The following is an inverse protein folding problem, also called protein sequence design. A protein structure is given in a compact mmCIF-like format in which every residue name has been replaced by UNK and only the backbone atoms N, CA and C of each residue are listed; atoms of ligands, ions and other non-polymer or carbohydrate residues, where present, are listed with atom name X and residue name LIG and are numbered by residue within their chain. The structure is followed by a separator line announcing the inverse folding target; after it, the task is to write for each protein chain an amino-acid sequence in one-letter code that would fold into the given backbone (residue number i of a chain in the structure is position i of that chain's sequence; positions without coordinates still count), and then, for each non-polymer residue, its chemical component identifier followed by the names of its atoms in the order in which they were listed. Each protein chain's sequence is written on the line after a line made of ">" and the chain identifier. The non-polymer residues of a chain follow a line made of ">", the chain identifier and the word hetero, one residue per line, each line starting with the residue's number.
data_IF_665915259363
#
_entry.id   IF_665915259363
#
_cell.length_a   1.000
_cell.length_b   1.000
_cell.length_c   1.000
_cell.angle_alpha   90.00
_cell.angle_beta   90.00
_cell.angle_gamma   90.00
#
_symmetry.space_group_name_H-M   'P 1'
#
loop_
_entity.id
_entity.type
_entity.pdbx_description
1 polymer ?
#
# COMPACT_ATOMS: atom_id res chain seq x y z
N UNK A 1 -24.38 26.13 -36.42
CA UNK A 1 -24.51 24.96 -35.28
C UNK A 1 -23.80 23.65 -35.63
N UNK A 2 -23.74 23.54 -37.28
CA UNK A 2 -22.76 21.74 -37.38
C UNK A 2 -21.18 21.79 -37.17
N UNK A 3 -20.62 23.41 -36.96
CA UNK A 3 -19.34 23.21 -36.62
C UNK A 3 -19.15 23.78 -34.80
N UNK A 4 -19.77 23.42 -34.31
CA UNK A 4 -19.68 23.67 -33.21
C UNK A 4 -19.93 21.76 -32.50
N UNK A 5 -20.70 21.31 -33.28
CA UNK A 5 -21.07 19.65 -33.19
C UNK A 5 -19.59 19.01 -33.70
N UNK A 6 -19.46 19.47 -34.33
CA UNK A 6 -17.57 18.80 -35.16
C UNK A 6 -16.75 19.41 -34.30
N UNK A 7 -16.66 20.46 -33.32
CA UNK A 7 -15.89 20.94 -32.66
C UNK A 7 -15.75 20.11 -31.17
N UNK A 8 -16.60 19.74 -30.74
CA UNK A 8 -16.86 18.93 -29.84
C UNK A 8 -16.64 17.61 -29.82
N UNK A 9 -17.06 17.18 -31.12
CA UNK A 9 -16.67 15.74 -31.23
C UNK A 9 -14.73 15.45 -31.76
N UNK A 10 -13.96 16.88 -31.88
CA UNK A 10 -12.68 16.25 -31.79
C UNK A 10 -12.30 16.01 -30.61
N UNK A 11 -12.67 16.99 -29.44
CA UNK A 11 -12.06 17.22 -28.30
C UNK A 11 -12.33 15.78 -27.59
N UNK A 12 -13.75 15.18 -27.77
CA UNK A 12 -13.80 13.79 -26.68
C UNK A 12 -12.89 13.38 -27.69
N UNK A 13 -12.62 13.12 -28.50
CA UNK A 13 -11.59 12.08 -29.27
C UNK A 13 -10.12 12.17 -28.77
N UNK A 14 -10.15 13.43 -29.08
CA UNK A 14 -8.40 13.75 -28.31
C UNK A 14 -8.74 13.70 -26.51
N UNK A 15 -9.75 13.79 -25.38
CA UNK A 15 -9.67 13.24 -24.38
C UNK A 15 -9.91 11.90 -24.19
N UNK A 16 -9.98 10.76 -25.34
CA UNK A 16 -10.08 10.08 -25.48
C UNK A 16 -8.80 9.17 -25.79
N UNK A 17 -8.19 9.74 -27.08
CA UNK A 17 -6.18 9.49 -26.64
C UNK A 17 -5.82 9.54 -25.71
N UNK A 18 -6.52 10.70 -24.75
CA UNK A 18 -5.21 10.81 -23.68
C UNK A 18 -5.10 9.91 -22.73
N UNK A 19 -6.75 9.55 -22.52
CA UNK A 19 -6.96 8.52 -21.19
C UNK A 19 -5.99 7.28 -21.36
N UNK A 20 -5.23 6.88 -22.51
CA UNK A 20 -4.28 5.98 -22.41
C UNK A 20 -3.29 6.23 -21.18
N UNK A 21 -2.54 7.42 -20.43
CA UNK A 21 -1.65 7.79 -20.11
C UNK A 21 -2.32 6.89 -18.04
N UNK A 22 -3.82 7.33 -18.40
CA UNK A 22 -4.15 6.88 -16.99
C UNK A 22 -4.59 5.47 -16.78
N UNK A 23 -4.72 4.46 -18.01
CA UNK A 23 -4.45 3.37 -17.79
C UNK A 23 -2.90 2.80 -17.45
N UNK A 24 -1.57 3.48 -17.77
CA UNK A 24 -0.96 3.04 -17.87
C UNK A 24 -0.30 3.72 -16.25
N UNK A 25 -0.47 4.44 -15.80
CA UNK A 25 -0.26 4.91 -14.42
C UNK A 25 -1.47 4.34 -13.43
N UNK A 26 -2.25 3.64 -13.46
CA UNK A 26 -3.18 2.84 -12.70
C UNK A 26 -2.29 1.01 -12.95
N UNK A 27 -1.90 0.22 -14.43
CA UNK A 27 -0.95 -0.21 -14.13
C UNK A 27 0.38 -0.25 -13.64
N UNK A 28 1.19 1.29 -13.30
CA UNK A 28 2.26 0.89 -12.64
C UNK A 28 1.74 1.04 -11.14
N UNK A 29 1.06 2.17 -10.77
CA UNK A 29 0.37 1.58 -9.08
C UNK A 29 0.40 0.24 -8.68
N UNK A 30 -0.31 -0.90 -9.60
CA UNK A 30 -0.89 -1.90 -9.29
C UNK A 30 0.32 -2.36 -9.08
N UNK A 31 1.68 -2.39 -9.51
CA UNK A 31 2.75 -3.27 -10.15
C UNK A 31 3.78 -3.13 -8.59
N UNK A 32 3.50 -1.63 -8.46
CA UNK A 32 4.46 -1.41 -7.12
C UNK A 32 3.55 -1.84 -6.04
N UNK A 33 2.16 -1.68 -6.06
CA UNK A 33 1.49 -2.32 -4.48
C UNK A 33 1.19 -3.88 -4.52
N UNK A 34 2.17 -4.66 -5.86
CA UNK A 34 2.01 -5.70 -5.47
C UNK A 34 3.93 -6.44 -4.72
N UNK A 35 4.29 -5.45 -5.43
CA UNK A 35 5.84 -5.32 -4.96
C UNK A 35 6.17 -5.44 -3.30
N UNK A 36 5.36 -4.00 -3.31
CA UNK A 36 5.41 -3.95 -1.82
C UNK A 36 4.53 -5.47 -0.66
N UNK A 37 3.66 -5.67 -1.36
CA UNK A 37 3.57 -6.75 -0.56
C UNK A 37 4.09 -8.67 -0.68
N UNK A 38 4.74 -8.38 -1.54
CA UNK A 38 5.88 -9.33 -1.93
C UNK A 38 6.84 -9.18 -0.87
N UNK A 39 7.39 -7.40 -0.69
CA UNK A 39 8.48 -7.75 0.43
C UNK A 39 8.02 -7.72 2.07
N UNK A 40 6.97 -7.05 2.21
CA UNK A 40 6.19 -7.43 3.06
C UNK A 40 6.05 -9.10 3.32
N UNK A 41 5.66 -9.74 2.78
CA UNK A 41 5.31 -10.82 3.22
C UNK A 41 6.70 -11.37 3.33
N UNK A 42 7.53 -11.26 2.49
CA UNK A 42 9.40 -11.79 2.58
C UNK A 42 10.00 -11.33 4.22
N UNK A 43 10.33 -10.20 4.44
CA UNK A 43 10.16 -8.70 5.79
C UNK A 43 9.73 -10.43 7.15
N UNK A 44 8.29 -10.77 6.55
CA UNK A 44 7.33 -10.70 8.28
C UNK A 44 8.36 -12.60 8.01
N UNK A 45 8.24 -13.56 7.09
CA UNK A 45 8.91 -14.63 6.96
C UNK A 45 10.16 -14.61 7.67
N UNK A 46 11.20 -14.10 7.60
CA UNK A 46 12.52 -13.54 7.76
C UNK A 46 12.29 -13.35 9.61
N UNK A 47 11.34 -12.35 9.84
CA UNK A 47 11.36 -12.02 11.15
C UNK A 47 10.53 -12.92 12.02
N UNK A 48 9.71 -14.09 11.86
CA UNK A 48 9.23 -15.07 12.25
C UNK A 48 10.18 -15.92 12.41
N UNK A 49 11.33 -16.40 11.53
CA UNK A 49 12.30 -17.54 11.61
C UNK A 49 13.31 -17.20 12.80
N UNK A 50 13.45 -15.75 12.67
CA UNK A 50 14.61 -15.43 13.94
C UNK A 50 13.87 -15.41 15.07
N UNK A 51 12.79 -14.82 15.37
CA UNK A 51 11.80 -14.96 16.84
C UNK A 51 12.15 -16.22 17.60
N UNK A 52 12.50 -16.35 18.55
CA UNK A 52 12.45 -17.15 19.67
C UNK A 52 10.99 -17.98 19.61
N UNK A 53 10.83 -19.15 19.79
CA UNK A 53 9.20 -20.23 20.37
C UNK A 53 8.36 -19.36 21.05
N UNK A 54 9.37 -18.95 22.18
CA UNK A 54 9.24 -18.43 23.52
C UNK A 54 8.06 -16.97 23.40
N UNK A 55 8.74 -16.22 22.54
CA UNK A 55 8.58 -14.59 21.94
C UNK A 55 6.98 -14.57 20.65
N UNK A 56 6.70 -15.71 20.05
CA UNK A 56 5.24 -15.96 19.66
C UNK A 56 4.27 -15.20 20.77
N UNK A 57 4.82 -13.95 20.69
CA UNK A 57 3.06 -12.91 21.54
C UNK A 57 1.99 -12.73 20.71
N UNK A 58 0.91 -12.40 21.30
CA UNK A 58 -0.38 -11.69 20.35
C UNK A 58 0.03 -10.49 19.63
N UNK A 59 1.46 -10.09 19.72
CA UNK A 59 2.01 -8.61 19.31
C UNK A 59 2.32 -9.67 17.90
N UNK A 60 2.96 -10.00 17.71
CA UNK A 60 3.11 -10.62 16.09
C UNK A 60 1.82 -11.15 15.05
N UNK A 61 0.82 -11.79 15.95
CA UNK A 61 -0.43 -11.66 15.23
C UNK A 61 -1.07 -10.85 14.97
N UNK A 62 -0.83 -9.47 15.84
CA UNK A 62 -1.34 -8.20 15.14
C UNK A 62 -0.81 -7.69 14.00
N UNK A 63 0.55 -7.79 13.50
CA UNK A 63 1.31 -7.56 12.57
C UNK A 63 0.65 -8.20 11.66
N UNK A 64 0.17 -9.36 11.52
CA UNK A 64 -0.46 -10.01 10.01
C UNK A 64 -1.55 -9.22 9.47
N UNK A 65 -1.76 -8.09 9.94
CA UNK A 65 -3.17 -6.95 9.18
C UNK A 65 -2.12 -6.49 8.22
N UNK A 66 -2.85 -6.24 7.34
CA UNK A 66 -2.14 -6.16 6.19
C UNK A 66 -2.05 -3.84 5.87
N UNK A 67 -1.81 -3.77 5.48
CA UNK A 67 -1.98 -2.01 5.15
C UNK A 67 -3.19 -1.30 5.96
N UNK A 68 -3.16 -0.79 6.50
CA UNK A 68 -4.09 0.08 7.23
C UNK A 68 -4.54 1.31 6.15
N UNK A 69 -5.25 0.76 5.66
CA UNK A 69 -6.16 2.05 4.60
C UNK A 69 -6.99 3.07 5.60
N UNK A 70 -7.26 2.95 6.47
CA UNK A 70 -8.01 4.06 7.65
C UNK A 70 -7.77 3.63 9.04
N UNK A 71 -6.79 4.83 9.58
CA UNK A 71 -5.97 5.01 10.56
C UNK A 71 -6.94 5.32 12.01
N UNK A 72 -8.42 6.11 11.39
CA UNK A 72 -9.08 7.03 12.25
C UNK A 72 -9.39 5.75 13.49
N UNK A 73 -9.99 6.16 14.60
CA UNK A 73 -10.25 5.53 15.64
C UNK A 73 -9.62 4.02 16.49
N UNK A 74 -8.00 3.94 15.44
CA UNK A 74 -6.95 2.56 15.88
C UNK A 74 -6.09 2.75 16.42
N UNK A 75 -6.04 2.46 17.83
CA UNK A 75 -4.86 2.62 18.54
C UNK A 75 -3.45 1.77 18.76
N UNK A 76 -3.76 0.53 17.84
CA UNK A 76 -3.09 -0.14 16.65
C UNK A 76 -1.58 0.37 15.78
N UNK A 77 -2.28 1.47 14.80
CA UNK A 77 -1.37 1.97 13.92
C UNK A 77 -0.03 3.24 14.85
N UNK A 78 0.48 2.59 14.06
CA UNK A 78 2.36 3.26 14.33
C UNK A 78 2.47 4.41 13.46
N UNK A 79 2.33 5.34 14.12
CA UNK A 79 2.47 7.17 13.62
C UNK A 79 3.63 7.95 13.59
N UNK A 80 4.62 7.15 14.23
CA UNK A 80 5.67 8.20 14.69
C UNK A 80 6.91 7.36 15.29
N UNK A 81 8.68 7.59 14.82
CA UNK A 81 9.58 6.83 14.73
C UNK A 81 9.60 6.38 16.46
N UNK A 82 9.11 7.06 17.09
CA UNK A 82 9.45 6.73 18.44
C UNK A 82 8.77 5.07 18.70
N UNK A 83 7.65 4.93 18.41
CA UNK A 83 6.98 4.14 18.24
C UNK A 83 7.14 2.64 17.62
N UNK A 84 8.30 3.37 16.30
CA UNK A 84 8.92 2.26 15.74
C UNK A 84 9.45 1.58 16.62
N UNK A 85 10.55 2.11 16.90
CA UNK A 85 11.61 1.77 18.39
C UNK A 85 10.75 0.98 19.55
N UNK A 86 10.26 1.41 20.55
CA UNK A 86 9.62 0.75 20.97
C UNK A 86 8.71 -0.95 20.81
N UNK A 87 8.44 -0.55 19.86
CA UNK A 87 7.63 -1.41 18.85
C UNK A 87 8.89 -2.55 18.37
N UNK A 88 10.05 -2.19 18.15
CA UNK A 88 11.21 -3.24 18.03
C UNK A 88 11.95 -3.48 19.22
N UNK A 89 11.69 -2.83 20.44
CA UNK A 89 12.48 -3.18 21.56
C UNK A 89 11.36 -4.27 22.27
N UNK A 90 10.22 -3.89 21.91
CA UNK A 90 9.03 -5.48 22.27
C UNK A 90 9.61 -6.58 21.97
N UNK A 91 10.02 -6.81 20.33
CA UNK A 91 10.12 -7.64 19.77
C UNK A 91 11.74 -8.62 20.02
N UNK A 92 12.65 -7.20 20.77
CA UNK A 92 13.81 -7.84 21.56
C UNK A 92 14.62 -7.17 20.29
N UNK A 93 14.87 -6.10 19.83
CA UNK A 93 15.63 -6.11 18.64
C UNK A 93 16.35 -4.31 18.87
#
# INVERSE_FOLDING_TARGET
>A
MPTKTRATHAQLTEIMMAQDFQDLTGQVIKKVVLLAQELEAGLMGALIDVLPATRRTEEVASLMNGPVVNAEGRSDVVVNQEQVDDLLDSLGF
#
